data_IF_017611985325
#
_entry.id   IF_017611985325
#
_cell.length_a   1.000
_cell.length_b   1.000
_cell.length_c   1.000
_cell.angle_alpha   90.00
_cell.angle_beta   90.00
_cell.angle_gamma   90.00
#
_symmetry.space_group_name_H-M   'P 1'
#
loop_
_entity.id
_entity.type
_entity.pdbx_description
1 polymer ?
#
# COMPACT_ATOMS: atom_id res chain seq x y z
N UNK A 1 25.11 -2.38 -21.35
CA UNK A 1 23.99 -1.99 -21.92
C UNK A 1 23.19 -2.62 -22.72
N UNK A 2 23.90 -2.57 -23.76
CA UNK A 2 23.51 -2.50 -25.64
C UNK A 2 22.86 -3.83 -25.57
N UNK A 3 23.57 -5.44 -25.17
CA UNK A 3 23.43 -6.59 -24.89
C UNK A 3 22.20 -7.24 -24.98
N UNK A 4 21.38 -6.60 -23.80
CA UNK A 4 20.31 -7.02 -22.99
C UNK A 4 18.90 -6.09 -24.14
N UNK A 5 19.04 -4.83 -24.62
CA UNK A 5 18.50 -3.96 -25.12
C UNK A 5 17.40 -5.09 -26.62
N UNK A 6 18.18 -5.01 -27.26
CA UNK A 6 17.08 -6.14 -28.47
C UNK A 6 16.84 -7.77 -27.90
N UNK A 7 16.95 -8.65 -26.92
CA UNK A 7 16.01 -9.13 -26.19
C UNK A 7 15.03 -9.05 -25.72
N UNK A 8 15.16 -7.64 -24.93
CA UNK A 8 14.09 -7.27 -23.77
C UNK A 8 12.99 -6.65 -25.34
N UNK A 9 13.68 -5.57 -26.04
CA UNK A 9 12.71 -5.68 -26.78
C UNK A 9 12.05 -6.80 -27.28
N UNK A 10 11.93 -7.57 -27.93
CA UNK A 10 11.77 -8.95 -29.00
C UNK A 10 10.94 -9.00 -27.86
N UNK A 11 11.14 -9.62 -27.01
CA UNK A 11 9.84 -10.23 -25.44
C UNK A 11 9.18 -9.54 -25.23
N UNK A 12 9.10 -7.92 -25.10
CA UNK A 12 8.22 -6.76 -25.23
C UNK A 12 7.27 -7.01 -26.64
N UNK A 13 7.92 -6.77 -27.45
CA UNK A 13 7.11 -6.68 -28.79
C UNK A 13 6.36 -8.12 -28.79
N UNK A 14 6.68 -9.63 -28.51
CA UNK A 14 5.76 -10.36 -27.97
C UNK A 14 4.49 -9.50 -27.22
N UNK A 15 4.27 -9.54 -26.05
CA UNK A 15 3.81 -9.22 -25.16
C UNK A 15 2.92 -7.75 -25.74
N UNK A 16 3.44 -6.79 -25.76
CA UNK A 16 2.56 -5.29 -26.64
C UNK A 16 3.06 -4.87 -27.73
N UNK A 17 2.84 -5.37 -29.18
CA UNK A 17 3.57 -5.04 -29.92
C UNK A 17 3.69 -4.01 -30.44
N UNK A 18 5.30 -3.02 -31.09
CA UNK A 18 5.51 -1.65 -30.94
C UNK A 18 4.87 -0.75 -31.76
N UNK A 19 3.75 -1.33 -32.78
CA UNK A 19 2.88 -0.76 -33.49
C UNK A 19 1.67 -0.90 -32.81
N UNK A 20 1.52 -1.16 -31.98
CA UNK A 20 0.16 -1.28 -31.55
C UNK A 20 0.08 0.19 -30.47
N UNK A 21 -0.64 0.02 -29.26
CA UNK A 21 -1.76 1.13 -28.28
C UNK A 21 -0.32 0.65 -27.38
N UNK A 22 0.49 2.56 -27.42
CA UNK A 22 1.19 2.75 -26.79
C UNK A 22 0.83 2.36 -25.28
N UNK A 23 -0.19 2.85 -24.72
CA UNK A 23 -0.17 2.54 -23.20
C UNK A 23 -0.48 0.66 -22.80
N UNK A 24 -0.68 0.26 -23.24
CA UNK A 24 -0.09 -1.08 -23.78
C UNK A 24 0.87 -1.72 -23.76
N UNK A 25 2.13 -1.18 -24.17
CA UNK A 25 3.43 -1.37 -23.89
C UNK A 25 3.84 -0.63 -22.71
N UNK A 26 3.52 0.41 -22.02
CA UNK A 26 4.13 0.79 -20.75
C UNK A 26 3.89 -0.26 -19.81
N UNK A 27 2.40 -0.99 -19.91
CA UNK A 27 1.94 -2.36 -19.08
C UNK A 27 2.63 -2.80 -19.42
N UNK A 28 2.90 -3.54 -20.29
CA UNK A 28 3.35 -5.01 -20.65
C UNK A 28 5.13 -4.61 -20.26
N UNK A 29 5.80 -3.51 -20.56
CA UNK A 29 6.97 -3.23 -19.89
C UNK A 29 7.26 -3.30 -18.39
N UNK A 30 6.29 -2.60 -17.73
CA UNK A 30 5.66 -2.11 -16.00
C UNK A 30 5.97 -4.22 -15.29
N UNK A 31 4.81 -4.37 -15.85
CA UNK A 31 4.75 -6.27 -15.61
C UNK A 31 5.93 -6.87 -15.40
N UNK A 32 6.41 -6.78 -16.90
CA UNK A 32 7.91 -7.58 -16.93
C UNK A 32 9.29 -7.62 -15.77
N UNK A 33 9.06 -5.55 -15.60
CA UNK A 33 10.00 -5.53 -14.61
C UNK A 33 9.60 -5.73 -13.08
N UNK A 34 8.28 -5.72 -13.12
CA UNK A 34 7.71 -6.17 -11.85
C UNK A 34 8.29 -7.50 -11.57
N UNK A 35 7.88 -8.51 -12.47
CA UNK A 35 8.09 -10.45 -12.65
C UNK A 35 9.54 -10.85 -12.79
N UNK A 36 10.33 -9.74 -13.45
CA UNK A 36 11.72 -10.08 -13.40
C UNK A 36 11.84 -9.54 -11.55
N UNK A 37 11.90 -9.24 -11.19
CA UNK A 37 11.95 -8.22 -9.36
C UNK A 37 11.60 -9.28 -8.40
N UNK A 38 9.91 -10.08 -8.65
CA UNK A 38 9.79 -10.91 -7.96
C UNK A 38 9.66 -12.59 -8.06
N UNK A 39 9.64 -12.64 -9.10
CA UNK A 39 9.96 -13.74 -9.03
C UNK A 39 11.53 -14.78 -9.85
N UNK A 40 11.70 -13.80 -10.86
CA UNK A 40 13.36 -13.68 -11.69
C UNK A 40 14.73 -13.89 -10.55
N UNK A 41 14.48 -12.72 -9.80
CA UNK A 41 15.07 -12.69 -9.05
C UNK A 41 15.48 -13.89 -7.84
N UNK A 42 14.27 -14.35 -7.55
CA UNK A 42 14.16 -14.82 -6.19
C UNK A 42 14.82 -16.15 -6.87
N UNK A 43 13.75 -16.79 -7.89
CA UNK A 43 14.00 -18.44 -8.71
C UNK A 43 16.55 -18.06 -9.09
N UNK A 44 17.22 -17.01 -9.15
CA UNK A 44 17.98 -16.73 -9.81
C UNK A 44 18.67 -16.92 -7.54
N UNK A 45 18.34 -16.63 -6.85
CA UNK A 45 18.87 -16.38 -5.62
C UNK A 45 18.73 -18.27 -5.17
N UNK A 46 17.79 -18.49 -5.71
CA UNK A 46 17.49 -20.05 -5.10
C UNK A 46 18.00 -21.03 -5.47
N UNK A 47 18.77 -21.17 -7.07
CA UNK A 47 19.49 -21.65 -7.50
C UNK A 47 21.24 -21.68 -7.30
N UNK A 48 21.26 -20.17 -6.90
CA UNK A 48 22.68 -20.19 -6.78
C UNK A 48 22.74 -20.79 -5.07
N UNK A 49 21.94 -20.66 -4.01
CA UNK A 49 21.77 -21.59 -2.93
C UNK A 49 21.81 -22.87 -3.14
N UNK A 50 21.20 -23.38 -3.99
CA UNK A 50 21.22 -25.07 -4.28
C UNK A 50 22.69 -25.16 -5.24
N UNK A 51 23.70 -24.60 -5.76
CA UNK A 51 24.33 -24.41 -6.45
C UNK A 51 25.62 -24.33 -5.29
N UNK A 52 25.13 -23.81 -3.57
CA UNK A 52 25.94 -24.09 -2.90
C UNK A 52 26.71 -22.81 -2.50
N UNK A 53 26.13 -21.52 -3.39
CA UNK A 53 26.75 -20.28 -2.70
C UNK A 53 26.47 -19.54 -1.88
N UNK A 54 27.30 -18.98 -0.42
CA UNK A 54 26.60 -18.27 0.92
C UNK A 54 26.00 -16.96 0.67
N UNK A 55 25.59 -16.54 1.52
CA UNK A 55 24.23 -15.67 1.54
C UNK A 55 25.51 -14.49 1.28
N UNK A 56 26.95 -14.37 1.89
CA UNK A 56 27.71 -13.78 1.80
C UNK A 56 27.70 -12.89 0.12
N UNK A 57 28.13 -14.14 -0.78
CA UNK A 57 28.24 -14.18 -2.11
C UNK A 57 27.57 -13.60 -2.47
N UNK A 58 26.09 -13.95 -2.43
CA UNK A 58 24.51 -13.52 -2.85
C UNK A 58 24.36 -12.16 -2.72
N UNK A 59 24.83 -11.61 -1.34
CA UNK A 59 24.93 -10.02 -1.23
C UNK A 59 25.29 -9.43 -1.91
N UNK A 60 26.90 -9.90 -1.83
CA UNK A 60 27.70 -9.29 -2.73
C UNK A 60 27.36 -8.66 -4.32
N UNK A 61 26.80 -10.09 -5.16
CA UNK A 61 26.24 -10.41 -6.43
C UNK A 61 24.53 -9.08 -6.41
N UNK A 62 23.99 -9.37 -5.17
CA UNK A 62 22.97 -8.44 -4.71
C UNK A 62 23.36 -6.70 -4.91
N UNK A 63 25.18 -6.34 -4.85
CA UNK A 63 25.18 -5.02 -3.93
C UNK A 63 25.02 -4.99 -2.68
N UNK A 64 24.62 -5.86 -1.68
CA UNK A 64 23.61 -5.77 -0.60
C UNK A 64 24.76 -6.75 0.95
N UNK A 65 24.15 -6.36 1.75
CA UNK A 65 25.44 -7.44 3.44
C UNK A 65 24.60 -8.42 2.73
N UNK A 66 25.25 -9.30 3.04
CA UNK A 66 24.89 -11.23 3.07
C UNK A 66 23.72 -11.63 4.19
N UNK A 67 23.44 -10.42 5.35
CA UNK A 67 22.71 -10.53 6.21
C UNK A 67 21.41 -10.09 5.43
N UNK A 68 21.53 -9.17 4.74
CA UNK A 68 20.13 -8.36 3.93
C UNK A 68 19.60 -9.52 3.02
N UNK A 69 20.73 -10.10 2.43
CA UNK A 69 20.29 -11.15 1.36
C UNK A 69 19.20 -12.30 1.91
N UNK A 70 20.18 -12.76 3.42
CA UNK A 70 19.36 -13.62 3.62
C UNK A 70 17.99 -12.75 4.42
N UNK A 71 17.62 -12.07 4.82
CA UNK A 71 16.69 -11.08 5.86
C UNK A 71 15.81 -11.56 4.13
N UNK A 72 15.69 -10.80 3.42
CA UNK A 72 14.90 -10.89 2.13
C UNK A 72 14.77 -12.32 1.49
N UNK A 73 15.77 -13.19 1.66
CA UNK A 73 15.33 -14.58 0.28
C UNK A 73 15.64 -15.58 0.91
N UNK A 74 16.24 -15.68 2.41
CA UNK A 74 16.12 -16.94 3.08
C UNK A 74 14.74 -17.17 3.89
N UNK A 75 14.68 -18.73 4.30
CA UNK A 75 13.27 -19.26 4.56
C UNK A 75 12.94 -19.60 3.03
N UNK A 76 11.62 -20.77 4.05
CA UNK A 76 10.62 -20.87 2.67
C UNK A 76 9.98 -19.98 1.81
N UNK A 77 9.09 -20.33 0.81
CA UNK A 77 8.56 -19.06 0.00
C UNK A 77 7.23 -19.06 0.97
N UNK A 78 6.60 -20.07 1.94
CA UNK A 78 5.82 -19.32 3.06
C UNK A 78 5.86 -18.35 4.11
N UNK A 79 7.34 -18.10 4.57
CA UNK A 79 7.94 -17.48 5.50
C UNK A 79 8.61 -16.12 4.67
N UNK A 80 8.54 -16.37 3.76
CA UNK A 80 8.88 -14.88 3.03
C UNK A 80 7.43 -14.50 2.97
N UNK A 81 6.38 -15.12 2.05
CA UNK A 81 4.99 -14.25 2.13
C UNK A 81 4.96 -13.91 3.21
N UNK A 82 4.71 -14.58 4.47
CA UNK A 82 4.45 -13.97 5.96
C UNK A 82 5.52 -13.15 6.19
N UNK A 83 6.44 -12.82 6.20
CA UNK A 83 6.85 -11.84 6.48
C UNK A 83 6.89 -10.30 5.21
N UNK A 84 6.80 -10.46 4.27
CA UNK A 84 5.83 -9.85 3.29
C UNK A 84 4.82 -8.98 3.18
N UNK A 85 3.62 -10.22 3.79
CA UNK A 85 2.41 -9.89 4.46
C UNK A 85 2.48 -8.89 6.02
N UNK A 86 3.45 -9.44 7.01
CA UNK A 86 3.75 -8.46 8.23
C UNK A 86 4.15 -7.18 8.09
N UNK A 87 5.29 -6.89 6.84
CA UNK A 87 5.45 -5.71 6.69
C UNK A 87 4.46 -4.71 5.84
N UNK A 88 3.66 -5.36 4.94
CA UNK A 88 2.46 -4.62 4.31
C UNK A 88 1.64 -4.11 5.57
N UNK A 89 1.22 -4.65 5.95
CA UNK A 89 0.42 -5.17 7.76
C UNK A 89 0.55 -3.80 8.89
N UNK A 90 2.38 -3.54 9.13
CA UNK A 90 2.61 -2.58 9.23
C UNK A 90 2.71 -1.42 8.98
N UNK A 91 3.10 -1.60 7.37
CA UNK A 91 2.60 -0.06 6.85
C UNK A 91 1.42 0.43 6.38
N UNK A 92 0.25 -0.53 6.53
CA UNK A 92 -1.26 -0.02 6.55
C UNK A 92 -1.80 0.71 7.74
N UNK A 93 -0.95 -0.38 8.74
CA UNK A 93 -0.94 0.50 9.99
C UNK A 93 -0.50 1.96 10.56
N UNK A 94 0.82 2.12 10.12
CA UNK A 94 1.18 3.43 9.98
C UNK A 94 0.67 4.34 9.33
N UNK A 95 0.16 3.92 7.99
CA UNK A 95 -0.65 5.02 7.27
C UNK A 95 -2.03 5.24 7.53
N UNK A 96 -2.77 4.53 8.54
CA UNK A 96 -3.63 4.24 9.35
C UNK A 96 -3.83 5.48 10.09
N UNK A 97 -2.99 5.22 11.13
CA UNK A 97 -2.11 6.17 12.30
C UNK A 97 -2.09 8.20 11.43
N UNK A 98 -1.62 7.64 10.43
CA UNK A 98 -0.55 9.46 9.89
C UNK A 98 -2.24 9.72 9.41
N UNK A 99 -3.68 9.15 8.76
CA UNK A 99 -4.62 9.55 8.30
C UNK A 99 -5.65 9.97 9.82
N UNK A 100 -5.49 9.10 10.77
CA UNK A 100 -6.33 9.44 11.84
C UNK A 100 -5.31 10.80 12.38
N UNK A 101 -4.69 10.69 12.67
CA UNK A 101 -3.63 12.09 13.05
C UNK A 101 -3.97 13.22 12.21
N UNK A 102 -4.02 13.14 10.85
CA UNK A 102 -4.41 14.14 9.70
C UNK A 102 -6.05 15.03 10.33
N UNK A 103 -6.73 13.73 10.10
CA UNK A 103 -7.75 13.97 10.43
C UNK A 103 -8.44 14.30 11.86
N UNK A 104 -7.44 13.79 12.94
CA UNK A 104 -7.78 14.76 14.16
C UNK A 104 -7.51 16.50 14.33
N UNK A 105 -6.34 16.83 13.49
CA UNK A 105 -6.07 17.96 13.22
C UNK A 105 -6.88 18.99 12.53
N UNK A 106 -7.50 20.01 12.95
CA UNK A 106 -7.77 21.33 12.67
C UNK A 106 -7.15 21.81 11.93
N UNK A 107 -8.38 21.92 10.05
CA UNK A 107 -7.42 22.43 8.79
C UNK A 107 -8.58 23.57 8.30
N UNK A 108 -8.25 24.41 8.06
CA UNK A 108 -9.12 25.31 7.44
C UNK A 108 -8.84 24.84 5.82
N UNK A 109 -8.58 23.62 5.00
CA UNK A 109 -8.50 23.76 3.65
C UNK A 109 -9.74 22.50 3.50
N UNK A 110 -9.97 21.66 4.76
CA UNK A 110 -10.71 20.38 4.66
C UNK A 110 -12.42 20.91 4.92
N UNK A 111 -13.58 20.33 4.21
CA UNK A 111 -14.75 20.08 4.89
C UNK A 111 -14.72 20.18 5.99
N UNK A 112 -15.78 20.65 7.02
CA UNK A 112 -16.53 20.78 8.24
C UNK A 112 -15.32 20.57 9.06
N UNK A 113 -15.46 19.47 10.04
CA UNK A 113 -14.53 19.63 11.56
C UNK A 113 -14.21 18.12 12.04
N UNK A 114 -12.82 18.14 12.31
CA UNK A 114 -12.97 16.64 12.89
C UNK A 114 -13.31 15.42 13.79
N UNK A 115 -13.44 14.46 13.56
CA UNK A 115 -14.24 13.89 13.90
C UNK A 115 -14.25 13.93 15.38
N UNK A 116 -12.66 14.43 15.75
CA UNK A 116 -11.90 14.82 17.43
C UNK A 116 -12.86 16.11 18.16
N UNK A 117 -12.86 17.24 16.94
CA UNK A 117 -13.78 18.12 17.46
C UNK A 117 -15.00 18.06 17.83
N UNK A 118 -15.76 17.00 16.70
CA UNK A 118 -17.18 16.85 16.39
C UNK A 118 -17.29 16.13 17.99
N UNK A 119 -16.84 14.93 18.67
CA UNK A 119 -17.29 14.24 20.01
C UNK A 119 -17.25 15.27 20.78
N UNK A 120 -16.04 16.14 20.97
CA UNK A 120 -16.13 17.31 21.90
C UNK A 120 -17.28 18.31 22.00
N UNK A 121 -17.61 18.47 20.48
CA UNK A 121 -18.72 19.50 20.73
C UNK A 121 -20.05 18.49 21.05
N UNK A 122 -20.24 17.30 20.74
CA UNK A 122 -21.37 16.37 21.42
C UNK A 122 -21.24 15.95 22.59
N UNK A 123 -20.18 16.19 23.47
CA UNK A 123 -19.87 15.79 24.30
C UNK A 123 -19.63 13.61 24.85
N UNK A 124 -19.45 13.31 23.56
CA UNK A 124 -19.11 12.11 23.89
C UNK A 124 -17.64 11.70 23.96
N UNK A 125 -17.67 10.58 24.35
CA UNK A 125 -16.14 10.38 24.74
C UNK A 125 -15.44 9.76 22.88
N UNK A 126 -14.87 10.43 22.29
CA UNK A 126 -14.20 10.04 20.86
C UNK A 126 -13.64 8.69 20.85
N UNK A 127 -13.53 7.97 21.24
CA UNK A 127 -13.29 6.50 21.21
C UNK A 127 -15.31 5.80 20.91
N UNK A 128 -15.95 6.52 21.39
CA UNK A 128 -17.34 5.91 21.28
C UNK A 128 -18.21 6.24 20.21
N UNK A 129 -17.57 7.54 19.88
CA UNK A 129 -18.16 8.29 18.77
C UNK A 129 -17.23 7.70 17.16
N UNK A 130 -16.21 7.77 17.70
CA UNK A 130 -15.81 6.99 16.13
C UNK A 130 -16.34 5.25 16.20
N UNK A 131 -16.52 4.05 17.31
CA UNK A 131 -17.58 2.86 17.09
C UNK A 131 -18.26 3.32 16.78
N UNK A 132 -19.39 4.69 17.06
CA UNK A 132 -20.70 4.43 16.16
C UNK A 132 -20.91 5.15 14.75
N UNK A 133 -19.36 5.77 14.05
CA UNK A 133 -18.95 6.06 13.27
C UNK A 133 -18.92 4.89 12.29
N UNK A 134 -18.03 3.62 12.83
CA UNK A 134 -17.84 2.78 11.98
C UNK A 134 -18.84 1.77 12.01
N UNK A 135 -19.62 1.84 12.82
CA UNK A 135 -21.19 0.81 12.33
C UNK A 135 -21.93 1.57 11.99
N UNK A 136 -21.89 2.64 11.77
CA UNK A 136 -22.97 3.59 10.85
C UNK A 136 -22.23 3.43 9.48
N UNK A 137 -21.19 3.51 9.15
CA UNK A 137 -20.34 2.79 7.81
C UNK A 137 -20.59 1.74 7.42
N UNK A 138 -20.53 1.10 8.31
CA UNK A 138 -20.75 -0.77 8.24
C UNK A 138 -22.32 -0.85 7.56
N UNK A 139 -23.29 0.00 7.83
CA UNK A 139 -24.44 -0.27 7.67
C UNK A 139 -25.02 0.64 6.64
N UNK A 140 -24.11 1.34 5.96
CA UNK A 140 -24.16 2.44 5.34
C UNK A 140 -25.62 3.58 5.55
N UNK A 141 -25.53 3.87 7.08
CA UNK A 141 -26.70 4.67 7.29
C UNK A 141 -26.56 6.22 6.71
N UNK A 142 -27.99 6.14 6.68
CA UNK A 142 -28.72 7.56 6.23
C UNK A 142 -27.45 8.63 6.70
N UNK A 143 -27.62 8.39 7.73
CA UNK A 143 -27.09 9.50 9.03
C UNK A 143 -25.82 9.53 9.16
N UNK A 144 -25.06 8.49 8.77
CA UNK A 144 -23.54 8.68 8.19
C UNK A 144 -23.50 9.83 6.75
N UNK A 145 -24.06 8.94 5.85
CA UNK A 145 -24.41 9.49 4.54
C UNK A 145 -24.15 11.56 4.48
N UNK A 146 -25.21 11.40 5.37
CA UNK A 146 -25.71 12.70 5.57
C UNK A 146 -25.04 13.67 6.59
N UNK A 147 -24.20 13.16 7.59
CA UNK A 147 -23.39 13.63 8.83
C UNK A 147 -21.33 13.77 8.27
N UNK A 148 -21.10 12.62 7.64
CA UNK A 148 -20.07 12.09 7.35
C UNK A 148 -19.40 12.34 6.16
N UNK A 149 -18.37 13.15 5.52
CA UNK A 149 -17.72 13.57 4.42
C UNK A 149 -16.33 12.27 4.48
N UNK A 150 -15.79 11.81 3.09
CA UNK A 150 -14.99 10.67 2.80
C UNK A 150 -14.12 11.97 1.98
N UNK A 151 -12.84 12.24 2.90
CA UNK A 151 -12.18 13.00 1.83
C UNK A 151 -10.63 12.42 1.26
N UNK A 152 -10.18 12.20 0.65
CA UNK A 152 -8.92 11.51 -0.62
C UNK A 152 -8.03 12.42 -0.41
N UNK A 153 -6.95 12.09 0.38
CA UNK A 153 -5.96 13.22 0.82
C UNK A 153 -4.95 12.30 -0.67
N UNK A 154 -4.70 11.40 -0.80
CA UNK A 154 -4.01 10.75 -1.85
C UNK A 154 -4.52 9.31 -2.00
N UNK A 155 -3.81 8.74 -3.07
CA UNK A 155 -4.79 7.37 -3.77
C UNK A 155 -4.41 6.36 -2.80
N UNK A 156 -3.60 6.55 -1.19
CA UNK A 156 -3.27 5.32 -0.37
C UNK A 156 -4.01 6.15 1.23
N UNK A 157 -4.39 6.97 0.92
CA UNK A 157 -5.14 8.08 2.43
C UNK A 157 -6.52 9.01 2.14
N UNK A 158 -7.03 8.49 2.86
CA UNK A 158 -8.76 9.09 3.37
C UNK A 158 -8.77 10.10 4.67
N UNK A 159 -9.47 10.55 5.09
CA UNK A 159 -9.86 11.03 5.98
C UNK A 159 -11.28 11.15 6.86
N UNK A 160 -11.59 11.07 7.73
CA UNK A 160 -13.61 11.27 7.53
C UNK A 160 -13.47 12.66 8.39
N UNK A 161 -14.18 13.84 7.85
CA UNK A 161 -14.72 14.75 8.31
C UNK A 161 -16.18 15.21 8.90
N UNK A 162 -16.92 15.74 9.66
CA UNK A 162 -17.89 15.51 10.18
C UNK A 162 -18.74 17.19 9.23
N UNK A 163 -19.11 16.94 8.83
CA UNK A 163 -20.17 18.21 7.67
C UNK A 163 -21.06 18.57 8.18
N UNK A 164 -21.77 17.73 9.05
CA UNK A 164 -22.93 18.30 9.50
C UNK A 164 -22.77 17.36 11.49
N UNK A 165 -23.23 17.90 12.26
CA UNK A 165 -23.49 17.97 13.71
C UNK A 165 -24.64 17.29 14.07
N UNK A 166 -25.56 18.18 13.58
CA UNK A 166 -26.90 17.41 14.46
C UNK A 166 -27.36 16.13 13.33
N UNK A 167 -26.76 15.50 12.29
CA UNK A 167 -26.87 14.22 11.72
C UNK A 167 -25.70 13.32 12.54
N UNK A 168 -24.62 14.14 12.72
CA UNK A 168 -23.67 13.14 13.22
C UNK A 168 -24.04 13.05 14.85
N UNK A 169 -24.74 13.07 15.71
CA UNK A 169 -25.84 13.40 16.56
C UNK A 169 -26.52 12.26 16.59
N UNK A 170 -26.88 11.36 15.22
CA UNK A 170 -28.27 10.46 15.28
C UNK A 170 -27.22 9.45 15.20
N UNK A 171 -25.83 9.78 14.63
CA UNK A 171 -25.38 8.17 14.54
C UNK A 171 -24.93 7.39 15.94
#
# INVERSE_FOLDING_TARGET
MDAMREPLEAALDELAPSDGDALARVTATRDAARWLEEVGLVEAVERARAGGSTWVQIGAALGVTGTTATTRFGGTPEEREARAQQSRDRAAQRNRAASEAIGATPRDDLPGISVAEAAEKLDVQLGTFRRRIQVARERNSDAFRVAIKLVQLSPKREVMRVVDLEAAARI
#
